data_IF_856063200396
#
_entry.id   IF_856063200396
#
_cell.length_a   1.000
_cell.length_b   1.000
_cell.length_c   1.000
_cell.angle_alpha   90.00
_cell.angle_beta   90.00
_cell.angle_gamma   90.00
#
_symmetry.space_group_name_H-M   'P 1'
#
loop_
_entity.id
_entity.type
_entity.pdbx_description
1 polymer ?
#
# COMPACT_ATOMS: atom_id res chain seq x y z
N UNK A 1 -18.06 10.01 -27.80
CA UNK A 1 -17.80 10.54 -26.28
C UNK A 1 -16.53 10.49 -25.65
N UNK A 2 -15.79 11.72 -25.35
CA UNK A 2 -14.75 11.80 -24.96
C UNK A 2 -14.86 11.75 -23.35
N UNK A 3 -14.43 10.70 -22.84
CA UNK A 3 -14.34 10.44 -21.35
C UNK A 3 -13.04 10.94 -21.16
N UNK A 4 -12.70 11.84 -20.85
CA UNK A 4 -11.45 12.61 -20.13
C UNK A 4 -10.68 11.49 -19.50
N UNK A 5 -9.29 11.72 -19.68
CA UNK A 5 -8.12 11.43 -19.07
C UNK A 5 -8.44 11.06 -17.56
N UNK A 6 -8.66 12.33 -17.23
CA UNK A 6 -8.90 12.26 -15.93
C UNK A 6 -9.89 11.21 -15.26
N UNK A 7 -11.07 10.55 -15.95
CA UNK A 7 -11.92 9.55 -15.97
C UNK A 7 -11.71 8.09 -15.54
N UNK A 8 -10.54 7.88 -16.59
CA UNK A 8 -10.07 6.85 -16.60
C UNK A 8 -9.25 6.61 -15.42
N UNK A 9 -8.48 7.74 -15.22
CA UNK A 9 -7.32 7.51 -14.02
C UNK A 9 -7.74 7.12 -13.07
N UNK A 10 -9.42 7.89 -12.66
CA UNK A 10 -10.01 7.86 -11.16
C UNK A 10 -10.66 6.70 -11.48
N UNK A 11 -10.70 6.00 -12.55
CA UNK A 11 -11.66 4.30 -12.04
C UNK A 11 -10.47 3.62 -12.18
N UNK A 12 -9.29 3.83 -12.25
CA UNK A 12 -8.06 3.18 -12.62
C UNK A 12 -7.57 2.98 -10.83
N UNK A 13 -7.52 4.43 -10.13
CA UNK A 13 -7.24 4.36 -9.28
C UNK A 13 -8.36 4.07 -8.14
N UNK A 14 -9.56 3.76 -8.42
CA UNK A 14 -10.83 3.30 -7.47
C UNK A 14 -10.48 1.59 -7.69
N UNK A 15 -10.39 1.28 -8.84
CA UNK A 15 -9.90 -0.36 -9.09
C UNK A 15 -8.92 -0.85 -8.18
N UNK A 16 -7.59 -0.10 -8.17
CA UNK A 16 -6.49 -0.13 -7.28
C UNK A 16 -6.88 -0.31 -5.92
N UNK A 17 -7.52 0.43 -5.06
CA UNK A 17 -8.37 0.69 -4.14
C UNK A 17 -8.59 -1.01 -3.71
N UNK A 18 -9.83 -1.04 -4.48
CA UNK A 18 -10.46 -2.12 -3.90
C UNK A 18 -10.00 -3.10 -4.06
N UNK A 19 -9.53 -3.34 -5.64
CA UNK A 19 -8.59 -4.55 -5.63
C UNK A 19 -7.67 -5.17 -4.15
N UNK A 20 -6.63 -3.92 -3.94
CA UNK A 20 -6.03 -4.32 -2.80
C UNK A 20 -7.01 -4.28 -1.28
N UNK A 21 -7.62 -3.79 -1.24
CA UNK A 21 -8.56 -3.68 0.26
C UNK A 21 -9.38 -5.16 0.39
N UNK A 22 -9.81 -5.51 -1.33
CA UNK A 22 -10.53 -6.91 -0.95
C UNK A 22 -9.22 -7.99 -0.94
N UNK A 23 -8.43 -8.15 -1.74
CA UNK A 23 -7.32 -8.58 -1.44
C UNK A 23 -6.89 -8.86 -0.06
N UNK A 24 -6.51 -8.04 0.83
CA UNK A 24 -6.26 -7.82 1.82
C UNK A 24 -7.28 -8.44 3.36
N UNK A 25 -8.48 -7.87 2.82
CA UNK A 25 -9.57 -8.62 4.25
C UNK A 25 -9.79 -9.98 3.58
N UNK A 26 -9.53 -10.41 2.10
CA UNK A 26 -9.97 -12.10 1.85
C UNK A 26 -8.68 -13.31 1.96
N UNK A 27 -7.16 -12.31 2.20
CA UNK A 27 -6.47 -13.21 2.68
C UNK A 27 -6.09 -12.96 4.33
N UNK A 28 -6.48 -11.86 5.12
CA UNK A 28 -6.02 -11.70 5.89
C UNK A 28 -4.48 -11.64 6.39
N UNK A 29 -4.06 -10.58 5.38
CA UNK A 29 -2.54 -10.67 5.27
C UNK A 29 -2.14 -9.18 4.59
N UNK A 30 -1.38 -8.30 5.24
CA UNK A 30 -0.94 -6.84 4.46
C UNK A 30 0.27 -7.00 4.03
N UNK A 31 0.41 -7.50 2.91
CA UNK A 31 1.44 -8.65 1.98
C UNK A 31 1.66 -7.36 0.55
N UNK A 32 2.74 -7.15 -0.35
CA UNK A 32 2.85 -6.22 -1.58
C UNK A 32 2.01 -7.33 -2.65
N UNK A 33 1.94 -8.76 -2.29
CA UNK A 33 1.13 -9.33 -2.89
C UNK A 33 -0.14 -8.95 -2.98
N UNK A 34 -0.73 -8.48 -2.46
CA UNK A 34 -2.37 -7.25 -2.24
C UNK A 34 -2.12 -6.05 -3.16
N UNK A 35 -1.01 -5.30 -3.21
CA UNK A 35 -0.54 -4.55 -4.06
C UNK A 35 -0.76 -5.22 -5.70
N UNK A 36 0.01 -6.18 -5.76
CA UNK A 36 -0.12 -6.98 -7.24
C UNK A 36 -1.77 -7.51 -7.85
N UNK A 37 -2.27 -7.35 -6.46
CA UNK A 37 -3.68 -7.40 -7.16
C UNK A 37 -4.93 -6.34 -7.14
N UNK A 38 -3.97 -5.47 -6.90
CA UNK A 38 -5.24 -4.16 -6.63
C UNK A 38 -4.45 -3.52 -8.54
N UNK A 39 -3.00 -3.79 -8.51
CA UNK A 39 -2.24 -3.61 -9.67
C UNK A 39 -2.81 -4.19 -10.63
N UNK A 40 -3.18 -5.90 -10.98
CA UNK A 40 -3.83 -6.55 -12.07
C UNK A 40 -4.98 -5.54 -12.53
N UNK A 41 -6.15 -5.52 -11.16
CA UNK A 41 -7.40 -5.08 -11.29
C UNK A 41 -7.47 -3.40 -12.02
N UNK A 42 -6.45 -2.44 -11.50
CA UNK A 42 -6.30 -1.24 -12.35
C UNK A 42 -5.96 -1.58 -13.76
N UNK A 43 -4.39 -2.39 -14.28
CA UNK A 43 -4.88 -2.80 -14.95
C UNK A 43 -5.58 -3.36 -16.16
N UNK A 44 -6.54 -4.16 -16.12
CA UNK A 44 -7.28 -4.93 -16.84
C UNK A 44 -8.31 -3.01 -16.89
N UNK A 45 -8.72 -2.35 -15.98
CA UNK A 45 -9.35 -1.64 -16.28
C UNK A 45 -8.86 -0.44 -17.00
N UNK A 46 -7.53 0.22 -16.96
CA UNK A 46 -6.71 0.77 -18.29
C UNK A 46 -6.57 0.06 -19.57
N UNK A 47 -6.45 -1.26 -19.49
CA UNK A 47 -6.73 -2.10 -20.85
C UNK A 47 -7.58 -2.40 -21.17
N UNK A 48 -8.81 -1.90 -20.98
CA UNK A 48 -10.21 -2.12 -21.13
C UNK A 48 -10.47 -1.23 -22.11
N UNK A 49 -9.66 -0.12 -22.38
CA UNK A 49 -9.72 1.21 -23.40
C UNK A 49 -9.54 0.64 -24.63
N UNK A 50 -8.45 -0.66 -25.21
CA UNK A 50 -8.54 -1.12 -26.19
C UNK A 50 -9.35 -2.13 -26.66
N UNK A 51 -10.16 -2.84 -26.25
CA UNK A 51 -11.45 -4.11 -25.81
C UNK A 51 -10.63 -4.99 -26.70
N UNK A 52 -9.62 -5.27 -26.37
CA UNK A 52 -8.64 -6.66 -27.08
C UNK A 52 -7.70 -7.30 -25.31
N UNK A 53 -8.51 -8.65 -25.26
CA UNK A 53 -8.25 -9.78 -24.33
C UNK A 53 -6.94 -9.45 -24.04
N UNK A 54 -6.06 -9.76 -24.99
CA UNK A 54 -4.46 -9.79 -24.86
C UNK A 54 -3.77 -8.62 -24.34
N UNK A 55 -4.19 -7.39 -25.05
CA UNK A 55 -3.62 -6.50 -24.56
C UNK A 55 -4.24 -5.67 -22.77
N UNK A 56 -5.35 -6.76 -22.72
CA UNK A 56 -6.31 -6.37 -21.44
C UNK A 56 -5.32 -7.18 -20.02
N UNK A 57 -4.96 -7.83 -20.62
CA UNK A 57 -4.52 -9.03 -19.71
C UNK A 57 -2.58 -9.00 -19.87
N UNK A 58 -2.31 -8.20 -20.49
CA UNK A 58 -0.72 -7.84 -20.78
C UNK A 58 -0.79 -6.40 -20.05
N UNK A 59 -1.71 -5.22 -19.63
CA UNK A 59 -1.63 -4.22 -19.31
C UNK A 59 -1.77 -4.64 -17.35
N UNK A 60 -2.75 -6.23 -17.21
CA UNK A 60 -2.78 -6.81 -16.27
C UNK A 60 -1.34 -6.69 -15.45
N UNK A 61 -1.13 -7.96 -16.73
CA UNK A 61 0.36 -8.43 -15.72
C UNK A 61 1.38 -7.08 -15.45
N UNK A 62 1.76 -6.13 -16.24
CA UNK A 62 2.47 -5.64 -16.30
C UNK A 62 2.33 -4.75 -14.92
N UNK A 63 1.04 -4.36 -15.17
CA UNK A 63 0.81 -3.05 -13.69
C UNK A 63 0.81 -4.43 -12.42
N UNK A 64 0.34 -5.44 -12.65
CA UNK A 64 0.66 -5.88 -11.36
C UNK A 64 2.11 -5.92 -10.93
N UNK A 65 2.90 -6.69 -11.53
CA UNK A 65 4.84 -6.59 -11.60
C UNK A 65 4.87 -4.97 -10.85
N UNK A 66 4.13 -4.04 -11.56
CA UNK A 66 5.29 -3.13 -11.79
C UNK A 66 4.62 -2.53 -9.91
N UNK A 67 3.19 -2.41 -9.80
CA UNK A 67 2.51 -1.95 -8.05
C UNK A 67 3.05 -3.03 -6.85
N UNK A 68 3.31 -4.65 -7.71
CA UNK A 68 4.13 -5.28 -6.49
C UNK A 68 5.51 -4.57 -5.85
N UNK A 69 5.89 -4.73 -7.52
CA UNK A 69 7.51 -3.83 -6.74
C UNK A 69 8.07 -2.70 -6.57
N UNK A 70 6.84 -1.13 -6.47
CA UNK A 70 6.90 -0.57 -6.23
C UNK A 70 6.56 -0.48 -4.58
N UNK A 71 5.72 -1.59 -4.25
CA UNK A 71 4.88 -1.50 -2.72
C UNK A 71 6.50 -2.47 -1.92
N UNK A 72 7.01 -3.40 -2.16
CA UNK A 72 7.88 -3.94 -1.86
C UNK A 72 9.13 -3.59 -1.93
N UNK A 73 9.64 -2.78 -2.57
CA UNK A 73 10.67 -1.75 -2.63
C UNK A 73 10.88 -0.53 -2.04
N UNK A 74 9.25 0.15 -2.01
CA UNK A 74 8.85 1.18 -1.36
C UNK A 74 9.45 1.63 -0.33
N UNK A 75 9.51 0.98 1.17
CA UNK A 75 10.14 1.20 2.26
C UNK A 75 11.43 1.77 1.72
N UNK A 76 12.13 1.38 1.22
CA UNK A 76 14.14 1.25 1.03
C UNK A 76 13.58 2.40 0.28
N UNK A 77 13.33 3.34 -0.09
CA UNK A 77 13.62 4.64 -1.07
C UNK A 77 12.78 6.08 0.09
N UNK A 78 12.33 5.45 1.93
CA UNK A 78 11.89 6.29 2.39
C UNK A 78 13.32 6.94 2.97
N UNK A 79 13.16 8.14 3.39
CA UNK A 79 13.97 8.93 4.22
C UNK A 79 14.29 7.97 6.23
N UNK A 80 13.38 7.47 6.26
CA UNK A 80 12.61 6.74 7.37
C UNK A 80 12.12 5.22 7.07
N UNK A 81 12.80 4.11 6.68
CA UNK A 81 12.70 3.42 6.39
C UNK A 81 11.90 2.30 7.77
N UNK A 82 12.26 2.49 8.45
CA UNK A 82 11.64 1.25 9.72
C UNK A 82 10.62 1.90 10.23
N UNK A 83 10.24 3.07 10.04
CA UNK A 83 9.05 3.87 10.47
C UNK A 83 7.60 3.80 9.64
N UNK A 84 8.51 3.72 8.45
CA UNK A 84 7.30 3.62 7.40
C UNK A 84 7.01 1.98 6.86
N UNK A 85 8.13 0.54 7.39
CA UNK A 85 7.98 -0.41 7.21
C UNK A 85 6.67 -0.84 8.58
N UNK A 86 6.80 -0.01 9.77
CA UNK A 86 5.88 -0.23 11.23
C UNK A 86 4.57 0.31 10.34
N UNK A 87 4.23 1.40 9.31
CA UNK A 87 2.80 1.60 9.15
C UNK A 87 2.70 1.37 8.12
N UNK A 88 3.16 0.48 7.12
CA UNK A 88 2.60 -0.17 5.97
C UNK A 88 2.23 -1.46 6.11
N UNK A 89 3.28 -2.04 6.62
CA UNK A 89 2.91 -3.72 6.97
C UNK A 89 2.32 -4.16 8.35
N UNK A 90 2.80 -3.06 9.12
CA UNK A 90 2.12 -3.35 10.38
C UNK A 90 2.98 -4.17 11.82
N UNK A 91 4.13 -4.38 10.96
CA UNK A 91 5.21 -5.19 12.22
C UNK A 91 5.94 -4.22 12.74
N UNK A 92 5.50 -4.31 13.88
CA UNK A 92 6.47 -3.27 14.89
C UNK A 92 8.34 -3.25 14.89
N UNK A 93 8.66 -3.39 14.17
CA UNK A 93 10.63 -4.00 13.73
C UNK A 93 10.97 -3.17 15.05
N UNK A 94 10.71 -1.95 15.57
CA UNK A 94 11.71 -1.59 16.68
C UNK A 94 11.17 -1.20 18.13
N UNK A 95 11.83 -1.87 19.21
CA UNK A 95 11.72 -1.96 20.45
C UNK A 95 11.33 -0.67 20.59
N UNK A 96 10.31 -0.21 21.18
CA UNK A 96 10.31 1.57 21.39
C UNK A 96 11.21 2.27 22.14
N UNK A 97 11.59 3.09 21.58
CA UNK A 97 12.97 3.80 22.39
C UNK A 97 12.49 5.04 22.79
N UNK A 98 12.05 5.12 24.22
CA UNK A 98 11.14 6.01 24.66
C UNK A 98 12.39 7.13 24.56
N UNK A 99 12.32 8.40 24.29
CA UNK A 99 13.30 9.89 24.48
C UNK A 99 13.71 10.54 25.67
N UNK A 100 14.44 10.70 25.98
CA UNK A 100 15.00 11.18 27.40
C UNK A 100 14.16 12.19 28.18
N UNK A 101 13.28 12.88 27.56
CA UNK A 101 12.53 13.62 27.84
C UNK A 101 11.39 12.85 28.55
N UNK A 102 10.65 11.78 27.64
CA UNK A 102 9.60 11.05 27.88
C UNK A 102 10.15 10.20 29.78
N UNK A 103 11.73 9.82 29.35
CA UNK A 103 12.00 9.04 31.11
C UNK A 103 12.09 9.88 31.77
N UNK A 104 12.28 11.36 31.81
CA UNK A 104 12.55 12.35 32.93
C UNK A 104 11.05 13.00 33.25
N UNK A 105 9.94 12.77 32.11
CA UNK A 105 8.33 12.86 32.60
C UNK A 105 8.17 11.88 33.34
N UNK A 106 8.59 10.51 32.96
CA UNK A 106 7.93 9.61 33.31
C UNK A 106 8.49 9.41 35.16
N UNK A 107 9.68 9.97 35.10
CA UNK A 107 10.36 10.12 36.83
C UNK A 107 9.76 11.24 37.65
N UNK A 108 9.25 12.01 36.53
CA UNK A 108 8.57 13.13 37.14
C UNK A 108 6.94 12.79 38.01
N UNK A 109 6.09 11.82 37.39
CA UNK A 109 4.80 11.84 37.79
C UNK A 109 4.63 10.25 37.41
N UNK A 110 5.11 9.35 38.52
CA UNK A 110 5.09 7.86 38.61
C UNK A 110 3.38 7.44 38.43
N UNK A 111 2.47 8.12 38.78
CA UNK A 111 0.81 8.01 38.70
C UNK A 111 0.53 7.69 37.89
N UNK A 112 0.80 7.97 36.33
CA UNK A 112 1.07 7.36 34.86
C UNK A 112 1.07 6.23 34.05
N UNK A 113 2.42 5.39 35.19
CA UNK A 113 2.93 4.31 34.42
C UNK A 113 2.05 2.97 34.07
N UNK A 114 0.77 3.30 34.22
CA UNK A 114 0.00 1.56 33.55
C UNK A 114 -0.99 1.86 32.71
N UNK A 115 -1.10 3.30 32.02
CA UNK A 115 -2.21 3.39 31.28
C UNK A 115 -1.82 2.78 30.02
#
# INVERSE_FOLDING_TARGET
SIVGPSIWMAAACAAFSFGECTAETMRGKRDSMNAGIGGALCGLVMGSIFRRADLMASSALGMSVVMFSVDYNGPSFEVHPIETSNRTVGEVTLPFQESDALKDLRAKYPKYKNH
#
